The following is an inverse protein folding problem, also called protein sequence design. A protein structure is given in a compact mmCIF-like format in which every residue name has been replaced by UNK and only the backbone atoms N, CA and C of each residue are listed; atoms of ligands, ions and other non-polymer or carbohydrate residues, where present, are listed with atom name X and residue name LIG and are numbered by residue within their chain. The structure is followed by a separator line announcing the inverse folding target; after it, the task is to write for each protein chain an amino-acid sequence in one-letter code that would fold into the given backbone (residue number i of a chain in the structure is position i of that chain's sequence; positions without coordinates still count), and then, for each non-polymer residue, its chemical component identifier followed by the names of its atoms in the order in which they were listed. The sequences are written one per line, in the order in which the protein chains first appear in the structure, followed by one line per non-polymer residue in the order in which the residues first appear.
data_IF_442171111609
#
_entry.id   IF_442171111609
#
_cell.length_a   1.000
_cell.length_b   1.000
_cell.length_c   1.000
_cell.angle_alpha   90.00
_cell.angle_beta   90.00
_cell.angle_gamma   90.00
#
_symmetry.space_group_name_H-M   'P 1'
#
loop_
_entity.id
_entity.type
_entity.pdbx_description
1 polymer ?
#
# COMPACT_ATOMS: atom_id res chain seq x y z
N UNK A 1 -20.76 10.70 29.67
CA UNK A 1 -20.72 9.65 28.62
C UNK A 1 -19.44 9.15 28.22
N UNK A 2 -19.21 7.62 28.51
CA UNK A 2 -17.57 7.05 28.37
C UNK A 2 -17.66 7.31 26.51
N UNK A 3 -16.63 7.94 26.59
CA UNK A 3 -15.82 7.86 25.02
C UNK A 3 -15.28 6.62 24.82
N UNK A 4 -16.15 6.02 23.61
CA UNK A 4 -15.67 4.89 22.47
C UNK A 4 -14.23 4.61 22.93
N UNK A 5 -14.40 3.08 22.36
CA UNK A 5 -12.46 2.87 22.81
C UNK A 5 -12.02 3.61 21.52
N UNK A 6 -12.64 3.91 19.93
CA UNK A 6 -12.15 3.94 18.74
C UNK A 6 -11.93 6.12 19.14
N UNK A 7 -12.37 6.37 20.17
CA UNK A 7 -12.04 7.85 20.68
C UNK A 7 -11.29 8.41 21.13
N UNK A 8 -10.74 7.17 21.88
CA UNK A 8 -9.39 7.16 22.91
C UNK A 8 -7.66 7.00 21.57
N UNK A 9 -8.12 6.02 21.20
CA UNK A 9 -7.04 5.44 19.95
C UNK A 9 -6.55 6.98 19.68
N UNK A 10 -7.55 7.65 18.96
CA UNK A 10 -7.73 8.35 17.99
C UNK A 10 -6.59 9.71 18.79
N UNK A 11 -7.34 10.56 19.76
CA UNK A 11 -7.02 11.16 20.07
C UNK A 11 -5.75 10.77 20.71
N UNK A 12 -5.07 9.66 21.31
CA UNK A 12 -3.68 9.46 21.48
C UNK A 12 -2.79 9.57 20.09
N UNK A 13 -3.29 9.13 18.91
CA UNK A 13 -2.67 9.21 17.49
C UNK A 13 -2.19 10.72 17.88
N UNK A 14 -3.39 11.54 17.92
CA UNK A 14 -3.24 13.05 17.50
C UNK A 14 -2.26 13.91 18.78
N UNK A 15 -2.27 13.59 19.86
CA UNK A 15 -1.13 13.89 20.71
C UNK A 15 0.52 13.55 20.25
N UNK A 16 0.43 12.36 19.66
CA UNK A 16 1.55 11.62 18.96
C UNK A 16 1.88 12.44 17.97
N UNK A 17 0.94 13.36 16.65
CA UNK A 17 1.15 13.41 16.17
C UNK A 17 1.87 14.56 15.98
N UNK A 18 1.64 15.51 17.24
CA UNK A 18 2.64 16.99 17.88
C UNK A 18 3.99 16.99 18.31
N UNK A 19 4.12 15.72 18.16
CA UNK A 19 5.71 15.19 18.57
C UNK A 19 5.33 13.83 19.71
N UNK A 20 6.84 13.19 20.07
CA UNK A 20 7.33 12.50 21.36
C UNK A 20 7.29 13.24 22.38
N UNK A 21 6.06 12.14 23.32
CA UNK A 21 4.95 12.08 24.32
C UNK A 21 5.48 11.23 25.31
N UNK A 22 5.24 11.68 26.94
CA UNK A 22 4.79 10.30 27.90
C UNK A 22 3.95 9.89 27.99
N UNK A 23 3.78 8.97 28.80
CA UNK A 23 2.68 8.03 28.86
C UNK A 23 1.72 8.74 30.12
N UNK A 24 2.51 9.88 31.05
CA UNK A 24 1.95 10.36 32.08
C UNK A 24 1.54 12.56 31.29
N UNK A 25 1.65 12.33 30.22
CA UNK A 25 1.63 13.94 29.61
C UNK A 25 0.31 12.96 28.59
N UNK A 26 0.21 12.16 28.59
CA UNK A 26 -0.83 11.83 27.73
C UNK A 26 -2.16 11.31 28.55
N UNK A 27 -2.02 11.17 29.85
CA UNK A 27 -2.79 11.05 30.78
C UNK A 27 -3.48 12.09 31.19
N UNK A 28 -2.33 13.52 31.33
CA UNK A 28 -2.61 14.55 32.09
C UNK A 28 -3.69 15.48 30.58
N UNK A 29 -2.90 15.46 29.54
CA UNK A 29 -3.58 15.93 28.49
C UNK A 29 -5.24 15.15 27.94
N UNK A 30 -5.06 14.11 27.87
CA UNK A 30 -6.40 13.32 27.39
C UNK A 30 -7.62 13.36 28.66
N UNK A 31 -6.96 13.29 29.60
CA UNK A 31 -7.92 13.17 30.63
C UNK A 31 -8.80 11.52 31.26
N UNK A 32 -7.52 10.62 30.79
CA UNK A 32 -7.96 9.34 30.83
C UNK A 32 -7.46 8.44 31.65
N UNK A 33 -7.87 7.39 31.70
CA UNK A 33 -6.99 6.71 32.81
C UNK A 33 -5.78 5.96 32.00
N UNK A 34 -4.67 6.23 32.93
CA UNK A 34 -3.49 5.34 32.84
C UNK A 34 -3.24 4.02 32.06
N UNK A 35 -4.05 3.07 32.79
CA UNK A 35 -4.26 1.84 32.15
C UNK A 35 -5.19 2.05 30.95
N UNK A 36 -6.01 2.65 30.46
CA UNK A 36 -6.26 3.05 28.93
C UNK A 36 -5.89 3.50 28.25
N UNK A 37 -4.96 4.75 28.61
CA UNK A 37 -3.87 4.98 27.62
C UNK A 37 -2.62 4.13 27.08
N UNK A 38 -2.25 3.15 28.26
CA UNK A 38 -1.14 1.97 28.61
C UNK A 38 -1.92 1.11 27.36
N UNK A 39 -3.27 0.42 27.42
CA UNK A 39 -3.57 -0.20 26.63
C UNK A 39 -3.48 0.40 25.28
N UNK A 40 -3.50 1.49 25.09
CA UNK A 40 -4.09 2.00 23.51
C UNK A 40 -2.02 2.32 22.91
N UNK A 41 -1.69 2.46 23.77
CA UNK A 41 -0.01 2.69 23.59
C UNK A 41 0.33 0.92 23.24
N UNK A 42 0.44 0.11 23.68
CA UNK A 42 0.67 -1.35 23.75
C UNK A 42 -0.26 -1.94 22.28
N UNK A 43 -1.85 -1.59 21.68
CA UNK A 43 -1.83 -1.59 20.62
C UNK A 43 -1.02 -1.34 19.78
N UNK A 44 -0.64 0.29 19.51
CA UNK A 44 -0.37 0.54 18.70
C UNK A 44 1.18 0.49 18.25
N UNK A 45 1.85 0.16 19.50
CA UNK A 45 3.14 -0.48 19.59
C UNK A 45 3.28 -1.97 18.63
N UNK A 46 2.36 -2.76 19.07
CA UNK A 46 2.11 -4.02 18.26
C UNK A 46 1.93 -4.04 16.62
N UNK A 47 1.03 -2.80 16.59
CA UNK A 47 0.46 -2.25 15.48
C UNK A 47 1.32 -1.71 14.32
N UNK A 48 2.93 -1.52 14.91
CA UNK A 48 4.34 -0.48 14.11
C UNK A 48 3.79 0.71 13.92
N UNK A 49 2.62 1.38 14.67
CA UNK A 49 1.67 2.58 14.71
C UNK A 49 3.12 3.64 15.45
N UNK A 50 3.52 2.90 16.53
CA UNK A 50 4.37 3.46 17.73
C UNK A 50 5.49 3.07 18.57
N UNK A 51 6.18 4.03 18.55
CA UNK A 51 7.67 3.28 18.98
C UNK A 51 8.32 3.99 20.27
N UNK A 52 9.28 3.06 21.07
CA UNK A 52 9.77 3.85 22.40
C UNK A 52 11.06 4.29 21.93
N UNK A 53 11.34 5.72 21.97
CA UNK A 53 12.51 6.08 21.52
C UNK A 53 13.41 6.76 22.72
N UNK A 54 13.52 6.04 23.98
CA UNK A 54 14.10 6.16 25.47
C UNK A 54 13.62 6.41 26.11
N UNK A 55 14.34 7.11 26.99
CA UNK A 55 13.36 7.75 28.79
C UNK A 55 14.00 9.19 28.62
N UNK A 56 12.79 10.26 29.10
CA UNK A 56 12.41 11.22 29.56
C UNK A 56 12.52 11.55 30.90
N UNK A 57 13.33 12.30 32.05
CA UNK A 57 14.15 12.64 33.31
C UNK A 57 11.69 12.65 33.54
N UNK A 58 11.64 11.73 34.16
CA UNK A 58 9.87 11.79 35.15
C UNK A 58 10.13 12.96 36.25
N UNK A 59 8.97 13.21 37.02
CA UNK A 59 8.60 14.12 38.78
C UNK A 59 9.85 12.61 39.26
N UNK A 60 9.31 11.72 39.26
CA UNK A 60 10.17 10.61 40.57
C UNK A 60 10.77 9.27 39.74
N UNK A 61 10.87 9.10 38.61
CA UNK A 61 11.09 7.86 37.75
C UNK A 61 11.56 8.13 36.17
N UNK A 62 12.50 7.57 35.68
CA UNK A 62 12.38 8.12 34.12
C UNK A 62 11.20 7.45 33.60
N UNK A 63 10.59 8.12 32.53
CA UNK A 63 9.55 7.64 31.93
C UNK A 63 10.03 7.78 30.14
N UNK A 64 9.15 6.33 29.89
CA UNK A 64 9.75 6.16 28.15
C UNK A 64 8.42 7.23 27.51
N UNK A 65 9.33 7.68 26.54
CA UNK A 65 9.09 8.61 25.02
C UNK A 65 8.75 7.58 24.12
N UNK A 66 7.31 7.79 23.60
CA UNK A 66 6.57 7.03 22.43
C UNK A 66 6.59 8.26 21.62
N UNK A 67 6.66 7.66 20.59
CA UNK A 67 6.61 8.42 18.96
C UNK A 67 5.58 7.78 18.04
N UNK A 68 5.05 8.23 17.33
CA UNK A 68 4.45 7.70 16.09
C UNK A 68 5.96 7.61 15.12
N UNK A 69 5.58 6.04 14.11
CA UNK A 69 6.65 5.83 13.30
C UNK A 69 6.57 7.15 12.07
N UNK A 70 7.19 7.43 10.83
CA UNK A 70 7.11 8.01 9.82
C UNK A 70 6.21 6.76 8.87
N UNK A 71 5.92 5.33 8.72
CA UNK A 71 5.07 4.89 8.20
C UNK A 71 3.65 4.55 8.80
N UNK A 72 3.41 4.90 9.73
CA UNK A 72 1.91 5.26 10.73
C UNK A 72 1.63 7.00 9.81
N UNK A 73 2.32 7.94 10.31
CA UNK A 73 2.14 9.38 9.53
C UNK A 73 2.21 8.94 8.47
N UNK A 74 2.93 8.56 7.10
CA UNK A 74 2.78 8.12 5.96
C UNK A 74 1.00 7.58 5.42
N UNK A 75 0.80 6.65 6.33
CA UNK A 75 -0.43 6.20 6.23
C UNK A 75 -1.62 7.11 6.69
N UNK A 76 -1.77 7.80 7.46
CA UNK A 76 -2.55 9.07 8.31
C UNK A 76 -2.66 10.49 6.92
N UNK A 77 -1.79 10.46 5.80
CA UNK A 77 -1.74 11.29 4.90
C UNK A 77 -3.48 10.72 4.02
N UNK A 78 -3.87 12.08 3.71
CA UNK A 78 -5.18 11.95 2.56
C UNK A 78 -4.55 12.81 1.94
N UNK A 79 -3.37 13.29 1.74
CA UNK A 79 -3.11 14.13 0.33
C UNK A 79 -2.50 13.37 -0.83
N UNK A 80 -1.65 12.07 -1.09
CA UNK A 80 -1.44 11.04 -2.05
C UNK A 80 -2.72 11.13 -2.78
N UNK A 81 -3.68 11.02 -2.43
CA UNK A 81 -4.71 10.13 -3.77
C UNK A 81 -5.13 11.89 -4.60
N UNK A 82 -5.35 13.11 -4.20
CA UNK A 82 -5.59 13.70 -4.26
C UNK A 82 -4.82 14.46 -5.56
N UNK A 83 -3.10 14.55 -4.81
CA UNK A 83 -2.28 15.19 -5.38
C UNK A 83 -2.06 13.99 -6.37
N UNK A 84 -1.76 12.87 -6.39
CA UNK A 84 -1.78 12.00 -7.78
C UNK A 84 -2.70 12.13 -8.78
N UNK A 85 -3.94 11.95 -8.19
CA UNK A 85 -5.25 12.25 -9.34
C UNK A 85 -4.86 13.64 -10.17
N UNK A 86 -4.26 14.94 -9.77
CA UNK A 86 -4.07 16.36 -9.87
C UNK A 86 -2.92 15.99 -10.78
N UNK A 87 -2.23 15.10 -10.71
CA UNK A 87 -0.73 14.96 -11.18
C UNK A 87 -1.22 14.43 -12.71
N UNK A 88 -2.12 13.21 -12.48
CA UNK A 88 -2.45 12.87 -14.20
C UNK A 88 -3.52 13.55 -14.57
N UNK A 89 -3.83 14.42 -14.02
CA UNK A 89 -4.77 15.11 -15.15
C UNK A 89 -3.71 16.12 -15.68
N UNK A 90 -2.75 16.97 -15.22
CA UNK A 90 -1.75 17.88 -15.66
C UNK A 90 -1.04 16.54 -16.76
N UNK A 91 -0.76 15.76 -16.50
CA UNK A 91 0.36 15.02 -17.28
C UNK A 91 -0.74 14.21 -18.66
N UNK A 92 -1.83 14.34 -19.12
CA UNK A 92 -2.48 13.82 -19.66
C UNK A 92 -3.25 15.31 -20.52
N UNK A 93 -3.19 16.44 -19.93
CA UNK A 93 -2.78 17.35 -20.29
C UNK A 93 -2.20 18.00 -21.01
N UNK A 94 -0.51 17.51 -21.19
CA UNK A 94 0.33 18.09 -21.70
C UNK A 94 0.74 17.18 -22.34
N UNK A 95 0.70 15.89 -22.63
CA UNK A 95 1.28 14.94 -23.11
C UNK A 95 0.14 14.13 -24.32
N UNK A 96 0.92 13.51 -24.95
CA UNK A 96 -0.03 12.67 -26.30
C UNK A 96 -0.38 11.33 -24.91
N UNK A 97 -1.86 10.75 -25.84
CA UNK A 97 -1.68 9.39 -25.57
C UNK A 97 -0.54 8.04 -25.09
N UNK A 98 -0.31 8.34 -26.63
CA UNK A 98 1.33 7.51 -26.63
C UNK A 98 2.77 7.90 -25.69
N UNK A 99 2.37 9.09 -24.96
CA UNK A 99 3.43 9.55 -24.31
C UNK A 99 3.35 9.23 -22.86
N UNK A 100 1.57 9.59 -22.60
CA UNK A 100 0.89 9.34 -21.36
C UNK A 100 1.44 7.59 -21.43
N UNK A 101 0.86 6.81 -22.07
CA UNK A 101 0.87 4.91 -22.04
C UNK A 101 2.49 5.23 -21.59
N UNK A 102 3.64 5.57 -22.16
CA UNK A 102 5.07 5.17 -22.20
C UNK A 102 5.23 5.66 -20.96
N UNK A 103 4.82 6.29 -20.52
CA UNK A 103 5.18 6.96 -19.00
C UNK A 103 4.60 6.45 -17.92
N UNK A 104 3.36 5.45 -17.97
CA UNK A 104 2.36 4.77 -17.07
C UNK A 104 3.45 2.99 -17.08
N UNK A 105 3.90 2.66 -18.59
CA UNK A 105 4.84 1.73 -18.59
C UNK A 105 5.88 2.02 -17.81
N UNK A 106 6.99 3.09 -17.89
CA UNK A 106 8.06 3.36 -16.87
C UNK A 106 7.84 3.27 -15.34
N UNK A 107 7.16 4.37 -15.25
CA UNK A 107 6.32 3.96 -13.69
C UNK A 107 6.44 2.29 -13.45
N UNK A 108 5.68 1.48 -14.31
CA UNK A 108 5.81 0.38 -13.53
C UNK A 108 6.88 -0.54 -13.60
N UNK A 109 7.74 -0.09 -14.35
CA UNK A 109 9.19 -0.33 -14.33
C UNK A 109 9.64 -0.24 -13.35
N UNK A 110 9.58 1.09 -12.76
CA UNK A 110 10.57 1.37 -11.90
C UNK A 110 10.02 1.10 -10.78
N UNK A 111 8.81 0.66 -10.46
CA UNK A 111 8.24 0.11 -9.46
C UNK A 111 9.13 -1.16 -8.70
N UNK A 112 9.82 -1.47 -9.91
CA UNK A 112 10.36 -2.89 -9.59
C UNK A 112 11.91 -3.16 -9.72
N UNK A 113 12.16 -1.86 -9.75
CA UNK A 113 13.75 -1.09 -10.09
C UNK A 113 14.91 -2.53 -8.49
N UNK A 114 14.02 -2.01 -7.44
CA UNK A 114 15.19 -2.70 -6.43
C UNK A 114 14.80 -4.04 -5.74
N UNK A 115 13.70 -4.80 -6.98
CA UNK A 115 12.93 -5.94 -6.32
C UNK A 115 13.76 -7.03 -7.11
N UNK A 116 14.40 -7.97 -6.46
CA UNK A 116 14.61 -9.35 -7.26
C UNK A 116 13.07 -10.28 -8.05
N UNK A 117 13.58 -10.18 -9.34
CA UNK A 117 12.57 -11.04 -10.53
C UNK A 117 12.46 -12.57 -9.92
N UNK A 118 11.55 -12.99 -9.76
CA UNK A 118 11.26 -14.38 -9.52
C UNK A 118 11.98 -15.53 -10.54
N UNK A 119 12.17 -16.33 -10.51
CA UNK A 119 12.87 -17.48 -11.23
C UNK A 119 11.81 -18.69 -11.12
N UNK A 120 12.15 -20.19 -12.22
CA UNK A 120 11.52 -20.95 -11.98
C UNK A 120 10.13 -21.21 -12.63
N UNK A 121 9.13 -22.16 -13.11
CA UNK A 121 7.94 -22.37 -13.47
C UNK A 121 7.45 -21.13 -13.80
N UNK A 122 6.69 -20.71 -15.14
CA UNK A 122 5.63 -19.44 -15.48
C UNK A 122 4.81 -19.32 -14.14
N UNK A 123 4.14 -20.76 -13.46
CA UNK A 123 2.96 -20.28 -12.50
C UNK A 123 3.75 -20.04 -11.34
N UNK A 124 5.01 -20.27 -10.76
CA UNK A 124 5.72 -20.04 -9.58
C UNK A 124 6.08 -18.26 -9.59
N UNK A 125 6.33 -18.10 -11.15
CA UNK A 125 6.07 -16.44 -11.43
C UNK A 125 4.91 -15.86 -11.08
N UNK A 126 3.91 -16.65 -11.53
CA UNK A 126 3.05 -15.92 -11.68
C UNK A 126 2.38 -15.67 -9.91
N UNK A 127 2.33 -16.30 -9.09
CA UNK A 127 2.47 -16.39 -7.95
C UNK A 127 3.30 -15.73 -7.03
N UNK A 128 4.75 -15.48 -7.70
CA UNK A 128 5.13 -13.93 -6.91
C UNK A 128 4.20 -13.06 -7.21
N UNK A 129 4.28 -12.57 -8.58
CA UNK A 129 3.72 -11.81 -8.85
C UNK A 129 2.33 -11.38 -8.35
N UNK A 130 1.60 -12.25 -8.51
CA UNK A 130 -0.26 -12.21 -7.10
C UNK A 130 0.30 -11.19 -5.89
N UNK A 131 1.65 -11.90 -4.89
CA UNK A 131 1.93 -11.61 -4.03
C UNK A 131 2.36 -10.04 -4.25
N UNK A 132 3.19 -9.75 -4.30
CA UNK A 132 4.12 -8.28 -5.02
C UNK A 132 2.43 -7.18 -5.28
N UNK A 133 1.31 -7.78 -6.10
CA UNK A 133 0.07 -6.71 -6.01
C UNK A 133 -0.98 -7.07 -4.93
N UNK A 134 -0.59 -8.25 -3.83
CA UNK A 134 -1.11 -8.05 -2.91
C UNK A 134 -0.67 -6.99 -1.61
N UNK A 135 1.40 -6.94 -1.65
CA UNK A 135 1.71 -6.11 -1.07
C UNK A 135 1.18 -4.28 -1.71
N UNK A 136 0.97 -4.22 -2.88
CA UNK A 136 0.53 -2.59 -3.36
C UNK A 136 -1.01 -2.85 -3.01
N UNK A 137 -1.90 -3.76 -2.06
CA UNK A 137 -3.15 -3.52 -1.59
C UNK A 137 -4.07 -4.51 -2.74
N UNK A 138 -4.06 -4.93 -3.49
CA UNK A 138 -4.53 -5.58 -4.30
C UNK A 138 -4.88 -6.77 -3.45
N UNK A 139 -6.24 -7.94 -4.42
CA UNK A 139 -6.97 -9.13 -3.47
C UNK A 139 -6.38 -9.89 -4.43
N UNK A 140 -5.18 -10.35 -5.22
CA UNK A 140 -5.16 -11.38 -6.01
C UNK A 140 -5.13 -12.84 -5.59
N UNK A 141 -4.83 -13.76 -6.92
CA UNK A 141 -5.38 -15.46 -7.07
C UNK A 141 -5.01 -15.87 -8.22
N UNK A 142 -4.02 -16.38 -8.46
CA UNK A 142 -3.45 -17.51 -9.59
C UNK A 142 -4.64 -18.46 -10.26
N UNK A 143 -5.49 -18.31 -10.99
CA UNK A 143 -5.99 -19.06 -11.99
C UNK A 143 -5.36 -19.55 -12.96
N UNK A 144 -6.10 -20.72 -13.29
CA UNK A 144 -5.30 -21.11 -14.75
C UNK A 144 -4.77 -22.64 -14.96
N UNK A 145 -3.98 -23.03 -16.10
CA UNK A 145 -3.26 -24.43 -16.02
C UNK A 145 -2.05 -24.09 -17.25
N UNK A 146 -1.82 -24.93 -17.52
CA UNK A 146 -0.23 -24.68 -18.58
C UNK A 146 -0.45 -23.86 -19.41
N UNK A 147 -1.81 -23.79 -20.51
CA UNK A 147 -1.80 -23.33 -21.47
C UNK A 147 -2.27 -21.62 -21.36
N UNK A 148 -2.66 -21.21 -20.18
CA UNK A 148 -2.34 -19.99 -19.72
C UNK A 148 -2.97 -19.62 -18.43
N UNK A 149 -2.21 -18.84 -17.41
CA UNK A 149 -2.22 -18.26 -16.52
C UNK A 149 -3.16 -16.71 -15.81
N UNK A 150 -4.18 -16.52 -15.39
CA UNK A 150 -4.89 -15.61 -14.83
C UNK A 150 -4.56 -15.11 -13.30
N UNK A 151 -4.02 -14.07 -13.08
CA UNK A 151 -4.16 -13.54 -11.63
C UNK A 151 -5.38 -12.64 -11.98
N UNK A 152 -6.37 -13.12 -10.98
CA UNK A 152 -7.67 -12.21 -11.05
C UNK A 152 -7.57 -11.38 -8.95
N UNK A 153 -7.85 -10.34 -9.55
CA UNK A 153 -7.96 -9.07 -8.74
C UNK A 153 -9.19 -8.95 -8.21
N UNK A 154 -9.80 -9.19 -6.86
CA UNK A 154 -10.99 -8.66 -6.02
C UNK A 154 -11.26 -7.53 -5.74
N UNK A 155 -9.97 -6.69 -6.13
CA UNK A 155 -9.71 -4.65 -5.59
C UNK A 155 -8.86 -4.91 -6.01
N UNK A 156 -8.60 -3.07 -6.57
CA UNK A 156 -7.97 -2.08 -7.60
C UNK A 156 -7.52 -1.22 -6.69
N UNK A 157 -5.58 -1.93 -6.29
CA UNK A 157 -4.72 -0.86 -5.77
C UNK A 157 -4.88 0.64 -6.33
N UNK A 158 -4.98 0.41 -7.70
CA UNK A 158 -5.20 2.26 -8.05
C UNK A 158 -6.55 2.69 -8.13
N UNK A 159 -7.79 2.05 -7.47
CA UNK A 159 -8.83 2.27 -7.71
C UNK A 159 -9.41 3.67 -7.48
N UNK A 160 -8.90 4.44 -7.05
CA UNK A 160 -9.01 5.86 -6.87
C UNK A 160 -8.88 6.72 -8.06
N UNK A 161 -7.73 5.94 -9.08
CA UNK A 161 -7.62 6.88 -10.11
C UNK A 161 -8.01 6.03 -11.47
N UNK A 162 -7.91 4.86 -11.27
CA UNK A 162 -8.35 4.28 -12.51
C UNK A 162 -9.35 4.40 -13.10
N UNK A 163 -10.32 5.08 -12.32
CA UNK A 163 -11.77 5.27 -13.43
C UNK A 163 -11.71 6.55 -14.10
N UNK A 164 -11.09 7.63 -13.49
CA UNK A 164 -10.59 8.70 -14.72
C UNK A 164 -9.54 8.36 -15.46
N UNK A 165 -8.72 7.81 -15.21
CA UNK A 165 -7.43 7.64 -15.55
C UNK A 165 -7.06 6.18 -15.82
N UNK A 166 -7.77 5.53 -16.95
CA UNK A 166 -7.62 4.00 -16.86
C UNK A 166 -6.11 4.30 -17.60
N UNK A 167 -5.76 4.86 -18.02
CA UNK A 167 -3.70 4.65 -18.49
C UNK A 167 -3.37 4.21 -17.61
N UNK A 168 -3.47 4.85 -16.06
CA UNK A 168 -2.60 3.77 -14.43
C UNK A 168 -2.49 2.75 -14.80
N UNK A 169 -3.70 1.83 -15.57
CA UNK A 169 -3.65 0.43 -15.51
C UNK A 169 -2.23 0.19 -16.28
N UNK A 170 -1.53 0.35 -17.08
CA UNK A 170 -0.80 0.12 -17.68
C UNK A 170 0.22 0.07 -17.15
N UNK A 171 0.51 0.75 -16.24
CA UNK A 171 1.40 0.90 -14.89
C UNK A 171 1.74 -0.47 -14.09
N UNK A 172 0.63 -1.23 -13.70
CA UNK A 172 0.38 -2.76 -13.36
C UNK A 172 0.58 -3.66 -14.29
N UNK A 173 0.27 -3.44 -15.49
CA UNK A 173 0.57 -4.93 -16.54
C UNK A 173 1.70 -4.47 -17.22
N UNK A 174 2.54 -3.31 -16.96
CA UNK A 174 3.98 -2.97 -17.35
C UNK A 174 4.47 -3.96 -16.04
N UNK A 175 4.47 -3.88 -14.63
CA UNK A 175 4.79 -4.16 -13.81
C UNK A 175 5.08 -5.72 -13.77
N UNK A 176 3.79 -6.26 -13.82
CA UNK A 176 3.12 -7.51 -14.44
C UNK A 176 4.16 -8.69 -14.59
N UNK A 177 3.88 -7.85 -15.93
CA UNK A 177 5.07 -8.44 -16.89
C UNK A 177 6.19 -8.71 -17.00
N UNK A 178 7.08 -7.62 -17.06
CA UNK A 178 8.56 -7.90 -15.94
C UNK A 178 8.76 -8.15 -15.28
N UNK A 179 7.56 -8.46 -14.15
CA UNK A 179 8.16 -9.50 -13.19
C UNK A 179 8.20 -10.39 -13.12
N UNK A 180 7.41 -11.04 -13.99
CA UNK A 180 7.28 -12.38 -14.46
C UNK A 180 7.98 -12.48 -15.65
N UNK A 181 7.92 -12.14 -16.41
CA UNK A 181 9.13 -12.05 -17.77
C UNK A 181 8.31 -12.81 -18.73
N UNK A 182 7.26 -12.44 -18.72
CA UNK A 182 6.42 -13.00 -20.02
C UNK A 182 5.30 -12.33 -20.44
N UNK A 183 4.29 -12.38 -21.52
CA UNK A 183 3.55 -11.46 -22.42
C UNK A 183 2.27 -11.19 -21.19
N UNK A 184 1.85 -10.01 -21.08
CA UNK A 184 0.85 -9.98 -19.71
C UNK A 184 -0.04 -9.04 -20.49
N UNK A 185 -1.79 -9.22 -20.46
CA UNK A 185 -2.36 -8.08 -20.88
C UNK A 185 -3.83 -8.22 -19.57
N UNK A 186 -4.22 -6.73 -19.59
CA UNK A 186 -4.74 -6.39 -18.17
C UNK A 186 -5.66 -6.20 -19.08
N UNK A 187 -7.34 -6.79 -18.27
CA UNK A 187 -8.52 -6.67 -18.78
C UNK A 187 -9.03 -6.08 -17.34
N UNK A 188 -9.17 -4.81 -17.25
CA UNK A 188 -10.18 -4.14 -16.21
C UNK A 188 -11.59 -3.98 -16.25
N UNK A 189 -12.11 -4.37 -15.78
CA UNK A 189 -13.82 -4.41 -15.25
C UNK A 189 -13.72 -3.48 -14.32
N UNK A 190 -14.32 -1.76 -14.75
CA UNK A 190 -14.41 -0.38 -14.14
C UNK A 190 -16.36 -0.29 -13.72
N UNK A 191 -17.08 -1.18 -14.56
CA UNK A 191 -18.13 -1.06 -14.22
C UNK A 191 -18.31 -1.03 -12.44
N UNK A 192 -18.85 -0.49 -11.67
CA UNK A 192 -18.64 -0.57 -10.29
C UNK A 192 -17.52 -0.64 -9.49
N UNK A 193 -16.90 -1.32 -8.79
CA UNK A 193 -15.68 -1.72 -7.67
C UNK A 193 -14.76 -2.26 -9.13
N UNK A 194 -13.94 -1.25 -9.07
CA UNK A 194 -12.51 -1.91 -10.20
C UNK A 194 -12.05 -3.07 -10.09
N UNK A 195 -12.08 -4.21 -11.14
CA UNK A 195 -11.37 -5.40 -10.82
C UNK A 195 -10.49 -5.34 -11.84
N UNK A 196 -9.42 -6.54 -11.67
CA UNK A 196 -7.78 -6.02 -12.80
C UNK A 196 -8.13 -7.93 -12.61
N UNK A 197 -7.96 -7.90 -14.13
CA UNK A 197 -7.43 -9.22 -14.47
C UNK A 197 -6.14 -9.12 -15.47
N UNK A 198 -5.24 -10.11 -15.11
CA UNK A 198 -4.17 -10.35 -16.06
C UNK A 198 -3.85 -11.47 -16.43
N UNK A 199 -3.93 -11.57 -18.08
CA UNK A 199 -4.10 -12.78 -18.98
C UNK A 199 -2.26 -13.05 -19.02
N UNK A 200 -1.90 -14.27 -18.58
CA UNK A 200 -0.66 -14.34 -18.59
C UNK A 200 0.09 -15.36 -19.71
N UNK A 201 0.70 -15.28 -20.76
CA UNK A 201 0.78 -15.91 -21.70
C UNK A 201 2.72 -16.12 -21.84
N UNK A 202 3.40 -17.58 -21.46
CA UNK A 202 4.63 -17.73 -21.22
C UNK A 202 5.11 -17.62 -22.55
N UNK A 203 6.58 -17.08 -22.69
CA UNK A 203 7.46 -16.24 -24.11
C UNK A 203 7.56 -17.62 -24.97
N UNK A 204 7.54 -17.97 -25.66
CA UNK A 204 8.12 -19.68 -26.14
C UNK A 204 10.03 -20.00 -25.45
N UNK A 205 9.76 -21.17 -24.94
CA UNK A 205 10.85 -21.65 -24.13
C UNK A 205 10.04 -21.79 -22.64
N UNK A 206 8.95 -21.12 -22.19
CA UNK A 206 8.54 -21.52 -21.28
C UNK A 206 7.37 -22.66 -21.02
N UNK A 207 7.30 -23.50 -21.87
CA UNK A 207 6.61 -24.63 -21.92
C UNK A 207 7.62 -26.40 -21.46
N UNK A 208 8.65 -26.17 -20.67
CA UNK A 208 8.52 -27.27 -20.30
C UNK A 208 9.76 -27.39 -18.59
N UNK A 209 8.91 -26.91 -17.92
CA UNK A 209 9.45 -27.66 -16.30
C UNK A 209 7.81 -28.17 -15.64
#
# INVERSE_FOLDING_TARGET
MKPARDDTRSRVVEVLRRGPTTLDSLVTELGVTRTAIRLQLAILERDGAVVRRGLRRGRTKPAHVYELTGEAEQRMSHAYVPVLTQLLHVLSDRLSAVEFDAVMRDVGRQLLAERPRPRGALRARAEAASELLNQLGGLTAVEGNGEGLVIRSHGCPLAATAVDHPETCNAMESLVSEFVGADVTQHCDRAGRPRCRFHIVGRNGDSAA
#
